data_IF_639882605597
#
_entry.id   IF_639882605597
#
_cell.length_a   1.000
_cell.length_b   1.000
_cell.length_c   1.000
_cell.angle_alpha   90.00
_cell.angle_beta   90.00
_cell.angle_gamma   90.00
#
_symmetry.space_group_name_H-M   'P 1'
#
loop_
_entity.id
_entity.type
_entity.pdbx_description
1 polymer ?
#
# COMPACT_ATOMS: atom_id res chain seq x y z
N UNK A 1 8.72 1.08 -5.10
CA UNK A 1 8.50 2.11 -4.75
C UNK A 1 9.57 2.12 -3.72
N UNK A 2 10.85 2.99 -3.30
CA UNK A 2 11.33 2.92 -2.15
C UNK A 2 11.06 3.73 -0.84
N UNK A 3 10.97 3.55 0.11
CA UNK A 3 10.33 3.87 1.42
C UNK A 3 11.27 4.07 2.55
N UNK A 4 10.79 4.53 3.55
CA UNK A 4 11.44 4.31 4.82
C UNK A 4 13.38 3.87 4.54
N UNK A 5 13.88 3.65 6.01
CA UNK A 5 15.61 3.51 5.50
C UNK A 5 15.15 1.59 5.29
N UNK A 6 15.64 1.88 4.39
CA UNK A 6 15.67 0.57 3.55
C UNK A 6 14.73 -0.45 3.18
N UNK A 7 13.75 0.06 2.92
CA UNK A 7 12.56 -1.15 2.48
C UNK A 7 11.87 -0.13 0.84
N UNK A 8 11.38 -1.23 0.28
CA UNK A 8 11.08 -1.33 -0.73
C UNK A 8 9.56 -1.91 -1.04
N UNK A 9 8.37 -1.34 -1.40
CA UNK A 9 7.23 -1.44 -1.73
C UNK A 9 6.86 -2.29 -3.00
N UNK A 10 6.13 -3.03 -3.27
CA UNK A 10 5.93 -3.82 -4.96
C UNK A 10 4.70 -3.85 -4.76
N UNK A 11 4.03 -3.45 -5.90
CA UNK A 11 2.67 -4.22 -6.61
C UNK A 11 2.86 -4.98 -7.78
N UNK A 12 2.60 -6.08 -7.62
CA UNK A 12 2.59 -7.51 -8.79
C UNK A 12 1.18 -7.82 -9.12
N UNK A 13 1.20 -8.41 -10.42
CA UNK A 13 -0.34 -9.52 -10.74
C UNK A 13 -0.09 -10.62 -10.67
N UNK A 14 -0.35 -11.44 -9.28
CA UNK A 14 -0.13 -12.72 -9.07
C UNK A 14 -1.24 -13.36 -9.43
N UNK A 15 -1.33 -15.04 -9.94
CA UNK A 15 -2.13 -15.54 -10.31
C UNK A 15 -3.63 -15.60 -9.51
N UNK A 16 -3.77 -14.84 -8.61
CA UNK A 16 -4.31 -14.85 -7.30
C UNK A 16 -5.19 -13.37 -7.62
N UNK A 17 -4.46 -12.68 -8.63
CA UNK A 17 -4.96 -11.08 -8.71
C UNK A 17 -3.81 -10.08 -7.95
N UNK A 18 -4.13 -9.12 -7.70
CA UNK A 18 -3.32 -7.99 -7.28
C UNK A 18 -2.59 -8.73 -5.67
N UNK A 19 -1.23 -8.67 -5.90
CA UNK A 19 -0.59 -9.20 -4.65
C UNK A 19 -0.12 -7.84 -4.29
N UNK A 20 0.38 -7.25 -2.78
CA UNK A 20 1.44 -6.40 -2.71
C UNK A 20 2.72 -6.81 -1.70
N UNK A 21 3.72 -6.30 -1.83
CA UNK A 21 5.04 -6.90 -0.95
C UNK A 21 5.70 -5.53 -0.49
N UNK A 22 6.48 -5.70 0.81
CA UNK A 22 6.94 -5.00 1.56
C UNK A 22 8.36 -5.71 1.73
N UNK A 23 9.58 -5.23 1.27
CA UNK A 23 11.11 -5.73 1.54
C UNK A 23 11.83 -5.57 2.10
N UNK A 24 12.83 -5.32 2.57
CA UNK A 24 14.14 -5.26 2.99
C UNK A 24 14.88 -5.37 1.95
N UNK A 25 15.47 -3.98 1.47
CA UNK A 25 16.63 -3.51 0.44
C UNK A 25 17.89 -3.96 0.72
N UNK A 26 18.66 -5.09 0.45
CA UNK A 26 19.77 -5.26 1.41
C UNK A 26 21.35 -5.44 0.01
N UNK A 27 22.30 -5.15 0.42
CA UNK A 27 23.39 -5.40 -0.97
C UNK A 27 22.72 -6.60 -1.77
N UNK A 28 22.89 -7.55 -1.32
CA UNK A 28 23.09 -9.05 -1.76
C UNK A 28 21.67 -9.65 -2.14
N UNK A 29 19.99 -8.83 -1.62
CA UNK A 29 18.99 -9.61 -1.87
C UNK A 29 17.78 -8.56 -1.34
N UNK A 30 17.05 -9.44 -1.32
CA UNK A 30 15.76 -8.71 -0.45
C UNK A 30 15.09 -10.05 0.31
N UNK A 31 14.86 -9.12 1.24
CA UNK A 31 13.87 -10.45 2.71
C UNK A 31 12.59 -9.51 2.56
N UNK A 32 11.36 -9.95 2.26
CA UNK A 32 10.28 -9.64 2.01
C UNK A 32 8.49 -10.28 2.80
N UNK A 33 7.85 -9.82 3.16
CA UNK A 33 6.51 -10.30 2.70
C UNK A 33 5.43 -9.65 1.81
N UNK A 34 4.46 -10.70 1.84
CA UNK A 34 3.82 -10.48 0.31
C UNK A 34 2.38 -10.77 0.58
N UNK A 35 1.23 -10.18 0.01
CA UNK A 35 -0.13 -10.91 0.13
C UNK A 35 -0.17 -11.26 -1.10
N UNK A 36 -0.70 -12.71 -1.12
CA UNK A 36 -0.84 -13.27 -2.07
C UNK A 36 -2.58 -14.74 -1.81
N UNK A 37 -3.25 -14.18 -2.75
CA UNK A 37 -4.61 -15.17 -3.40
C UNK A 37 -5.28 -15.95 -2.22
N UNK A 38 -4.97 -15.68 -0.71
CA UNK A 38 -5.43 -16.47 0.29
C UNK A 38 -4.62 -16.41 1.20
N UNK A 39 -3.63 -15.73 1.50
CA UNK A 39 -2.77 -15.04 2.42
C UNK A 39 -1.20 -14.37 2.65
N UNK A 40 -0.34 -14.39 3.79
CA UNK A 40 0.96 -13.66 3.53
C UNK A 40 1.82 -14.46 3.65
N UNK A 41 2.48 -14.25 2.77
CA UNK A 41 3.78 -15.03 2.66
C UNK A 41 5.21 -14.48 2.78
N UNK A 42 6.35 -14.99 3.41
CA UNK A 42 7.12 -14.42 3.30
C UNK A 42 8.65 -14.92 2.22
N UNK A 43 9.58 -14.02 1.97
CA UNK A 43 10.12 -14.27 0.63
C UNK A 43 11.33 -13.84 0.90
N UNK A 44 12.69 -14.47 0.70
CA UNK A 44 14.14 -14.50 0.12
C UNK A 44 14.65 -13.95 -1.61
N UNK A 45 14.86 -13.29 -1.51
CA UNK A 45 15.37 -13.13 -3.34
C UNK A 45 16.87 -12.81 -3.40
N UNK A 46 17.80 -13.41 -4.04
CA UNK A 46 19.17 -13.50 -3.48
C UNK A 46 19.86 -13.84 -2.68
N UNK A 47 20.90 -13.32 -2.67
CA UNK A 47 21.75 -13.88 -1.24
C UNK A 47 21.23 -13.07 0.09
N UNK A 48 19.94 -12.16 0.28
CA UNK A 48 19.99 -11.93 1.68
C UNK A 48 19.36 -13.03 2.46
N UNK A 49 20.22 -12.44 4.04
CA UNK A 49 20.27 -13.23 5.24
C UNK A 49 19.04 -12.99 6.46
N UNK A 50 18.72 -11.74 5.82
CA UNK A 50 17.37 -11.18 7.02
C UNK A 50 16.05 -11.93 7.60
N UNK A 51 15.80 -11.24 8.43
CA UNK A 51 14.23 -11.69 8.88
C UNK A 51 13.44 -10.77 7.47
N UNK A 52 12.61 -11.13 7.13
CA UNK A 52 11.52 -10.47 6.35
C UNK A 52 10.31 -9.23 7.60
N UNK A 53 10.01 -8.29 7.07
CA UNK A 53 9.25 -6.89 7.88
C UNK A 53 8.47 -7.43 8.64
N UNK A 54 8.40 -7.03 9.94
CA UNK A 54 7.14 -7.48 10.83
C UNK A 54 5.89 -6.68 10.50
N UNK A 55 5.16 -6.90 10.61
CA UNK A 55 3.45 -6.74 10.01
C UNK A 55 3.03 -6.03 11.17
N UNK A 56 2.10 -4.76 11.59
CA UNK A 56 1.27 -4.46 12.57
C UNK A 56 0.40 -4.57 12.37
N UNK A 57 -0.59 -4.52 13.55
CA UNK A 57 -2.09 -4.95 13.18
C UNK A 57 -2.47 -3.08 12.79
N UNK A 58 -4.37 -3.42 12.18
CA UNK A 58 -4.51 -2.40 11.79
C UNK A 58 -6.11 -1.99 12.62
N UNK A 59 -6.85 -0.73 12.89
CA UNK A 59 -7.75 -0.83 13.40
C UNK A 59 -9.16 -1.76 12.62
N UNK A 60 -9.85 -2.28 13.41
CA UNK A 60 -11.07 -2.61 13.05
C UNK A 60 -12.06 -1.23 11.99
N UNK A 61 -12.28 -1.89 11.07
CA UNK A 61 -13.73 -1.36 10.02
C UNK A 61 -13.27 0.22 9.56
N UNK A 62 -12.26 0.49 9.73
CA UNK A 62 -11.57 2.22 9.64
C UNK A 62 -12.08 2.95 8.51
N UNK A 63 -12.24 4.30 8.49
CA UNK A 63 -12.30 4.78 7.28
C UNK A 63 -11.87 6.38 7.15
N UNK A 64 -11.50 6.00 6.42
CA UNK A 64 -10.73 7.76 5.74
C UNK A 64 -11.17 8.64 4.70
N UNK A 65 -11.29 10.10 5.05
CA UNK A 65 -11.35 10.72 3.79
C UNK A 65 -10.25 10.76 3.16
N UNK A 66 -10.00 10.57 1.74
CA UNK A 66 -9.09 11.13 0.89
C UNK A 66 -8.97 12.44 0.16
N UNK A 67 -8.10 12.59 0.45
CA UNK A 67 -8.05 13.73 -0.79
C UNK A 67 -6.29 13.52 -1.88
N UNK A 68 -6.69 14.12 -2.87
CA UNK A 68 -5.43 13.82 -3.68
C UNK A 68 -5.03 14.45 -4.70
N UNK A 69 -4.06 14.21 -5.56
CA UNK A 69 -3.41 15.09 -6.62
C UNK A 69 -2.80 13.76 -7.27
N UNK A 70 -3.56 13.65 -8.33
CA UNK A 70 -2.12 12.97 -9.66
C UNK A 70 -1.33 13.77 -10.16
N UNK A 71 -0.34 12.64 -11.00
CA UNK A 71 1.05 13.05 -11.79
C UNK A 71 0.88 14.61 -12.69
N UNK A 72 -0.50 14.35 -13.25
CA UNK A 72 -0.66 16.11 -14.40
C UNK A 72 -1.67 16.76 -13.20
N UNK A 73 -1.44 16.89 -11.86
CA UNK A 73 -1.66 17.91 -11.07
C UNK A 73 -3.55 17.64 -11.01
N UNK A 74 -4.35 16.73 -11.69
CA UNK A 74 -5.64 16.53 -11.45
C UNK A 74 -5.73 16.11 -10.01
N UNK A 75 -7.03 16.83 -9.48
CA UNK A 75 -7.16 16.84 -7.84
C UNK A 75 -8.09 15.71 -7.80
N UNK A 76 -8.43 14.99 -6.37
CA UNK A 76 -9.39 14.17 -6.63
C UNK A 76 -9.92 13.98 -4.97
N UNK A 77 -10.86 13.55 -4.56
CA UNK A 77 -11.28 13.22 -3.28
C UNK A 77 -12.73 11.91 -3.23
N UNK A 78 -12.37 11.82 -2.47
CA UNK A 78 -12.84 10.49 -1.76
C UNK A 78 -12.95 9.69 -0.64
N UNK A 79 -13.42 8.49 -0.26
CA UNK A 79 -13.52 7.71 0.85
C UNK A 79 -11.91 6.34 0.73
N UNK A 80 -11.58 6.21 1.93
CA UNK A 80 -11.06 4.64 1.92
C UNK A 80 -11.45 3.72 3.65
N UNK A 81 -12.18 2.78 2.03
CA UNK A 81 -12.81 1.92 3.57
C UNK A 81 -11.69 0.55 4.05
N UNK A 82 -11.24 0.69 4.92
CA UNK A 82 -10.04 0.25 5.27
C UNK A 82 -10.12 -1.46 6.27
N UNK A 83 -10.28 -2.57 6.23
CA UNK A 83 -10.79 -3.73 7.29
C UNK A 83 -9.87 -4.74 7.12
N UNK A 84 -8.82 -5.30 8.67
CA UNK A 84 -7.93 -5.99 8.40
C UNK A 84 -8.39 -7.08 8.22
N UNK A 85 -7.42 -8.45 7.58
CA UNK A 85 -7.70 -9.59 7.38
C UNK A 85 -6.67 -10.20 7.42
N UNK A 86 -6.66 -11.40 7.73
CA UNK A 86 -5.33 -12.37 7.93
C UNK A 86 -4.07 -11.84 8.04
N UNK A 87 -3.49 -11.07 9.25
CA UNK A 87 -2.29 -9.84 9.05
C UNK A 87 -2.37 -9.13 8.20
N UNK A 88 -3.03 -9.02 6.84
CA UNK A 88 -3.03 -7.68 5.97
C UNK A 88 -4.52 -7.04 6.09
N UNK A 89 -4.60 -5.65 4.94
CA UNK A 89 -5.62 -4.68 5.24
C UNK A 89 -6.21 -5.07 3.80
N UNK A 90 -8.04 -5.51 3.63
CA UNK A 90 -8.45 -5.39 2.86
C UNK A 90 -8.67 -3.31 2.07
N UNK A 91 -8.61 -3.35 1.42
CA UNK A 91 -9.04 -2.08 1.03
C UNK A 91 -9.96 -1.70 -0.26
N UNK A 92 -10.72 -0.16 0.28
CA UNK A 92 -11.37 0.26 -1.05
C UNK A 92 -11.43 1.26 -1.14
N UNK A 93 -10.83 1.40 -2.05
CA UNK A 93 -11.43 3.70 -2.07
C UNK A 93 -12.56 3.45 -3.22
N UNK A 94 -12.85 4.60 -2.40
CA UNK A 94 -14.18 5.45 -3.85
C UNK A 94 -13.90 6.94 -3.66
N UNK A 95 -13.80 6.96 -5.34
CA UNK A 95 -12.84 8.11 -6.09
C UNK A 95 -14.06 9.11 -6.60
N UNK A 96 -14.69 9.70 -6.45
CA UNK A 96 -15.92 10.18 -7.01
C UNK A 96 -17.06 9.17 -7.79
N UNK A 97 -17.45 8.59 -9.00
CA UNK A 97 -17.68 7.19 -8.62
C UNK A 97 -17.80 5.91 -9.06
N UNK A 98 -16.58 6.27 -9.18
CA UNK A 98 -15.00 4.62 -9.14
C UNK A 98 -14.84 4.17 -7.81
N UNK A 99 -15.04 2.58 -7.83
CA UNK A 99 -14.45 1.72 -6.68
C UNK A 99 -13.20 1.17 -6.61
N UNK A 100 -12.22 1.37 -6.33
CA UNK A 100 -11.18 1.12 -6.33
C UNK A 100 -11.02 -0.30 -5.43
N UNK A 101 -10.62 -1.29 -5.55
CA UNK A 101 -10.31 -2.13 -4.60
C UNK A 101 -8.78 -2.56 -4.33
N UNK A 102 -8.13 -2.85 -3.55
CA UNK A 102 -6.87 -3.03 -2.99
C UNK A 102 -6.33 -3.84 -1.90
N UNK A 103 -5.23 -3.86 -1.49
CA UNK A 103 -4.78 -4.56 0.18
C UNK A 103 -3.73 -4.14 0.59
N UNK A 104 -3.60 -3.93 1.89
CA UNK A 104 -2.63 -3.40 2.08
C UNK A 104 -1.36 -4.28 3.48
N UNK A 105 -0.25 -3.97 3.69
CA UNK A 105 0.56 -4.45 4.40
C UNK A 105 0.89 -3.04 5.60
N UNK A 106 0.17 -3.02 6.92
CA UNK A 106 1.06 -2.73 7.59
C UNK A 106 2.63 -2.53 8.22
N UNK A 107 3.09 -1.83 8.33
CA UNK A 107 4.72 -1.85 8.43
C UNK A 107 5.46 -1.16 9.38
N UNK A 108 5.46 -0.80 10.94
CA UNK A 108 5.90 0.09 11.67
C UNK A 108 4.98 1.61 11.23
N UNK A 109 5.27 2.46 11.42
CA UNK A 109 4.65 3.78 10.89
C UNK A 109 4.42 3.67 9.49
N UNK A 110 4.37 2.73 8.53
CA UNK A 110 3.82 2.69 7.35
C UNK A 110 2.63 2.27 7.25
N UNK A 111 2.20 2.26 5.77
CA UNK A 111 1.23 1.36 5.44
C UNK A 111 1.80 0.90 3.76
N UNK A 112 2.03 -0.06 3.25
CA UNK A 112 1.49 -0.11 1.88
C UNK A 112 0.83 -0.98 1.37
N UNK A 113 0.34 -0.12 0.23
CA UNK A 113 -1.21 -0.39 -0.40
C UNK A 113 -0.87 -0.83 -1.83
N UNK A 114 -1.38 -1.79 -2.42
CA UNK A 114 -1.87 -1.84 -4.02
C UNK A 114 -2.90 -1.63 -4.29
N UNK A 115 -3.22 -0.94 -5.59
CA UNK A 115 -4.55 -0.61 -6.21
C UNK A 115 -4.85 -1.52 -7.10
N UNK A 116 -5.59 -1.51 -8.01
CA UNK A 116 -6.34 -1.88 -9.03
C UNK A 116 -7.16 -0.88 -9.76
N UNK A 117 -7.23 0.22 -10.76
CA UNK A 117 -7.69 0.86 -11.34
C UNK A 117 -7.70 0.58 -12.69
N UNK A 118 -7.47 0.05 -13.53
CA UNK A 118 -7.40 -0.48 -14.83
C UNK A 118 -5.67 -1.07 -15.15
N UNK A 119 -5.10 0.15 -14.42
CA UNK A 119 -3.46 -0.35 -13.82
C UNK A 119 -3.51 -1.02 -12.48
N UNK A 120 -2.34 -1.60 -12.40
CA UNK A 120 -1.91 -2.04 -10.94
C UNK A 120 -1.07 -0.95 -10.35
N UNK A 121 -1.40 -0.47 -9.34
CA UNK A 121 -0.43 0.75 -8.56
C UNK A 121 -0.09 0.55 -7.26
N UNK A 122 0.64 0.99 -7.12
CA UNK A 122 1.16 1.05 -5.13
C UNK A 122 0.93 2.36 -5.18
N UNK A 123 0.90 2.89 -3.42
CA UNK A 123 0.65 3.90 -2.54
C UNK A 123 1.23 2.91 -1.13
N UNK A 124 2.16 4.23 -0.93
CA UNK A 124 3.03 3.84 0.26
C UNK A 124 2.68 5.25 1.53
N UNK A 125 2.28 4.81 2.45
CA UNK A 125 1.40 5.95 3.45
C UNK A 125 2.72 5.38 4.51
N UNK A 126 3.11 7.60 5.04
CA UNK A 126 3.48 7.52 6.56
C UNK A 126 2.30 8.08 7.12
N UNK A 127 2.39 7.50 8.55
CA UNK A 127 1.57 8.01 9.71
C UNK A 127 2.28 9.47 10.26
N UNK A 128 1.37 10.30 10.34
CA UNK A 128 1.49 11.51 10.69
C UNK A 128 -0.08 11.85 11.96
N UNK A 129 0.36 12.69 12.93
CA UNK A 129 -0.38 12.76 14.05
C UNK A 129 -2.35 13.19 13.43
N UNK A 130 -2.73 13.45 12.41
CA UNK A 130 -4.06 13.87 12.07
C UNK A 130 -4.25 12.72 11.33
N UNK A 131 -3.48 11.92 10.73
CA UNK A 131 -3.89 10.80 9.63
C UNK A 131 -2.76 9.91 9.02
N UNK A 132 -2.14 9.90 7.98
CA UNK A 132 -1.55 9.56 6.98
C UNK A 132 -1.29 10.43 5.78
N UNK A 133 0.26 10.21 5.32
CA UNK A 133 0.29 10.95 3.73
C UNK A 133 1.14 10.29 2.94
N UNK A 134 0.43 10.06 1.58
CA UNK A 134 0.76 8.92 0.58
C UNK A 134 0.97 9.81 -0.33
N UNK A 135 2.42 8.67 -0.88
CA UNK A 135 2.37 8.50 -2.08
C UNK A 135 2.11 7.54 -3.40
N UNK A 136 1.85 7.37 -4.24
CA UNK A 136 1.25 6.48 -4.97
C UNK A 136 2.13 6.50 -6.75
N UNK A 137 2.18 5.45 -7.28
CA UNK A 137 2.79 5.31 -8.69
C UNK A 137 2.03 4.13 -9.02
N UNK A 138 1.47 4.43 -10.33
CA UNK A 138 1.21 3.19 -11.59
C UNK A 138 1.65 3.33 -12.71
N UNK A 139 2.19 2.34 -13.64
CA UNK A 139 2.80 2.03 -14.92
C UNK A 139 1.81 2.81 -15.53
N UNK A 140 2.54 4.00 -16.62
CA UNK A 140 2.15 5.00 -17.75
C UNK A 140 2.32 6.18 -16.83
N UNK A 141 2.20 6.48 -15.86
CA UNK A 141 2.66 7.92 -15.41
C UNK A 141 4.30 8.17 -15.26
N UNK A 142 4.47 9.54 -15.61
CA UNK A 142 5.59 10.18 -15.59
C UNK A 142 6.20 10.65 -14.02
N UNK A 143 5.09 10.35 -13.53
CA UNK A 143 5.84 10.75 -12.29
C UNK A 143 4.78 10.62 -11.15
N UNK A 144 4.58 10.73 -9.67
CA UNK A 144 4.40 10.36 -8.33
C UNK A 144 2.83 11.09 -8.18
N UNK A 145 1.78 10.22 -7.91
CA UNK A 145 0.72 11.30 -7.22
C UNK A 145 1.21 11.29 -5.52
N UNK A 146 0.06 12.32 -5.50
CA UNK A 146 0.16 12.80 -4.06
C UNK A 146 -1.28 12.26 -2.99
N UNK A 147 -1.67 12.27 -2.06
CA UNK A 147 -2.95 11.61 -1.05
C UNK A 147 -2.57 12.12 0.12
N UNK A 148 -3.58 12.09 0.87
CA UNK A 148 -3.95 12.23 2.10
C UNK A 148 -4.99 11.45 2.82
N UNK A 149 -4.58 10.30 3.77
CA UNK A 149 -6.24 9.80 4.48
C UNK A 149 -6.17 10.42 5.89
N UNK A 150 -7.43 11.26 5.76
CA UNK A 150 -7.65 11.76 7.13
C UNK A 150 -8.94 11.13 7.99
N UNK A 151 -8.67 10.62 8.92
CA UNK A 151 -9.27 9.58 10.02
C UNK A 151 -10.90 10.43 9.83
N UNK A 152 -12.25 9.70 9.20
CA UNK A 152 -13.52 10.04 9.41
C UNK A 152 -14.42 9.27 10.11
N UNK A 153 -15.29 10.35 11.00
CA UNK A 153 -15.62 10.39 12.25
C UNK A 153 -17.35 10.58 11.66
N UNK A 154 -18.21 9.86 11.81
CA UNK A 154 -19.69 10.64 11.69
C UNK A 154 -20.22 11.07 12.48
#
# INVERSE_FOLDING_TARGET
>A
MTFGEGLFAVARVGPGGLDVGVYHLEESGLTGRWTGGGGIGAEVIGEAFGEPPDLGAWPEDAVFEVTGEGPDGTEYQGFLQAKPWNGAVVLRWTVGEEQIPGGALPVGDWLVAGFNEGTYGVSVYSREESGWRGRWYAPGNGAFGEESLAPYSE
#
